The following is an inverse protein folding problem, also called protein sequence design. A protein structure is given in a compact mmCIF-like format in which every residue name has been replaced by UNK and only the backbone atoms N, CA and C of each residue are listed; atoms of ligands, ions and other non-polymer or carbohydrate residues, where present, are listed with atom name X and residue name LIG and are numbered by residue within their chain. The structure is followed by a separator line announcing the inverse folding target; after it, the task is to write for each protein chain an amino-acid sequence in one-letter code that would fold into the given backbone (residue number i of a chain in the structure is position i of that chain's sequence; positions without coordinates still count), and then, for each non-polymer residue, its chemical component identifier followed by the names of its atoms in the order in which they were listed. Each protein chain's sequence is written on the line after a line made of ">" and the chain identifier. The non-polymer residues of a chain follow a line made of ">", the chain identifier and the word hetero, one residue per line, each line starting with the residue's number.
data_IF_634854681028
#
_entry.id   IF_634854681028
#
_cell.length_a   1.000
_cell.length_b   1.000
_cell.length_c   1.000
_cell.angle_alpha   90.00
_cell.angle_beta   90.00
_cell.angle_gamma   90.00
#
_symmetry.space_group_name_H-M   'P 1'
#
loop_
_entity.id
_entity.type
_entity.pdbx_description
1 polymer ?
#
# COMPACT_ATOMS: atom_id res chain seq x y z
N UNK A 1 -17.14 -4.23 -6.45
CA UNK A 1 -16.48 -3.96 -7.15
C UNK A 1 -15.29 -4.29 -6.48
N UNK A 2 -15.09 -3.94 -5.22
CA UNK A 2 -13.74 -5.13 -4.52
C UNK A 2 -13.70 -6.33 -4.51
N UNK A 3 -15.24 -7.06 -4.07
CA UNK A 3 -15.07 -8.76 -4.66
C UNK A 3 -14.64 -8.89 -6.13
N UNK A 4 -15.00 -8.39 -6.70
CA UNK A 4 -14.98 -8.16 -8.01
C UNK A 4 -12.90 -8.51 -8.92
N UNK A 5 -12.55 -6.89 -7.92
CA UNK A 5 -11.09 -7.39 -7.66
C UNK A 5 -10.22 -8.56 -7.63
N UNK A 6 -11.08 -8.76 -6.11
CA UNK A 6 -10.75 -9.90 -5.40
C UNK A 6 -10.66 -11.34 -6.20
N UNK A 7 -11.78 -11.05 -6.95
CA UNK A 7 -12.05 -13.02 -7.58
C UNK A 7 -10.71 -12.69 -8.90
N UNK A 8 -10.02 -11.57 -9.17
CA UNK A 8 -8.88 -11.65 -10.56
C UNK A 8 -7.57 -12.23 -9.69
N UNK A 9 -7.35 -12.02 -8.56
CA UNK A 9 -6.74 -12.67 -7.49
C UNK A 9 -6.19 -14.37 -7.40
N UNK A 10 -7.56 -14.61 -7.42
CA UNK A 10 -7.57 -15.86 -7.23
C UNK A 10 -7.26 -17.23 -8.15
N UNK A 11 -7.23 -16.80 -9.20
CA UNK A 11 -7.28 -17.55 -10.54
C UNK A 11 -6.36 -17.82 -11.13
N UNK A 12 -4.70 -17.57 -11.09
CA UNK A 12 -3.55 -18.19 -11.12
C UNK A 12 -3.19 -19.24 -11.77
N UNK A 13 -4.00 -19.75 -12.39
CA UNK A 13 -3.79 -20.84 -13.67
C UNK A 13 -3.07 -20.28 -15.15
N UNK A 14 -1.71 -20.94 -14.74
CA UNK A 14 -0.54 -20.90 -15.89
C UNK A 14 -0.39 -19.87 -16.92
N UNK A 15 -0.58 -18.32 -16.89
CA UNK A 15 -0.68 -17.68 -17.23
C UNK A 15 0.03 -16.57 -16.43
N UNK A 16 1.06 -16.42 -15.40
CA UNK A 16 1.03 -15.75 -14.65
C UNK A 16 1.69 -14.36 -14.34
N UNK A 17 2.76 -14.32 -15.20
CA UNK A 17 3.66 -13.19 -14.91
C UNK A 17 2.91 -11.44 -15.04
N UNK A 18 2.14 -11.18 -16.00
CA UNK A 18 1.65 -10.29 -16.55
C UNK A 18 -0.17 -10.13 -15.87
N UNK A 19 -0.41 -11.03 -15.81
CA UNK A 19 -1.74 -11.19 -15.05
C UNK A 19 -1.02 -10.53 -13.63
N UNK A 20 -0.04 -11.16 -12.65
CA UNK A 20 0.41 -10.60 -11.39
C UNK A 20 0.73 -9.18 -11.37
N UNK A 21 1.55 -9.00 -12.44
CA UNK A 21 2.01 -7.81 -12.58
C UNK A 21 0.86 -6.58 -12.53
N UNK A 22 -0.13 -6.87 -13.52
CA UNK A 22 -1.34 -6.01 -13.18
C UNK A 22 -2.09 -6.01 -11.95
N UNK A 23 -2.24 -7.13 -11.25
CA UNK A 23 -2.44 -6.65 -9.95
C UNK A 23 -2.23 -6.21 -9.06
N UNK A 24 -1.20 -6.49 -9.39
CA UNK A 24 -0.01 -5.50 -8.20
C UNK A 24 -0.16 -3.84 -8.63
N UNK A 25 -0.45 -3.41 -9.78
CA UNK A 25 -0.53 -2.15 -10.07
C UNK A 25 -1.71 -1.29 -9.78
N UNK A 26 -2.89 -2.46 -9.79
CA UNK A 26 -4.03 -2.00 -9.31
C UNK A 26 -3.93 -2.02 -7.45
N UNK A 27 -3.38 -3.07 -6.74
CA UNK A 27 -3.57 -2.92 -5.82
C UNK A 27 -2.78 -1.71 -5.08
N UNK A 28 -1.35 -1.48 -5.89
CA UNK A 28 -1.04 0.20 -5.56
C UNK A 28 -1.82 1.04 -5.53
N UNK A 29 -2.43 1.40 -6.81
CA UNK A 29 -3.47 2.72 -7.10
C UNK A 29 -4.36 2.57 -6.22
N UNK A 30 -4.58 1.51 -5.61
CA UNK A 30 -6.23 1.36 -4.38
C UNK A 30 -5.24 1.87 -3.13
N UNK A 31 -4.25 1.27 -3.14
CA UNK A 31 -3.02 2.05 -1.95
C UNK A 31 -3.31 3.52 -1.57
N UNK A 32 -2.63 4.02 -2.92
CA UNK A 32 -2.74 5.27 -3.20
C UNK A 32 -3.97 5.99 -3.25
N UNK A 33 -5.19 5.80 -3.66
CA UNK A 33 -6.54 5.96 -3.34
C UNK A 33 -6.80 5.86 -1.66
N UNK A 34 -6.71 5.28 -0.69
CA UNK A 34 -6.56 4.73 0.20
C UNK A 34 -6.04 5.82 1.11
N UNK A 35 -4.76 5.96 1.08
CA UNK A 35 -4.00 7.25 1.35
C UNK A 35 -4.27 8.77 0.96
N UNK A 36 -4.47 8.70 0.47
CA UNK A 36 -5.59 9.97 -0.53
C UNK A 36 -6.48 10.79 0.49
N UNK A 37 -7.15 9.55 0.66
CA UNK A 37 -8.79 9.72 1.24
C UNK A 37 -8.59 9.96 2.65
N UNK A 38 -7.66 8.96 3.12
CA UNK A 38 -6.90 9.38 5.13
C UNK A 38 -6.82 10.67 4.96
N UNK A 39 -5.67 11.08 4.29
CA UNK A 39 -5.15 12.44 4.18
C UNK A 39 -6.12 13.38 4.08
N UNK A 40 -7.01 13.52 3.51
CA UNK A 40 -8.16 14.73 3.37
C UNK A 40 -8.73 14.30 4.64
N UNK A 41 -9.16 12.98 4.57
CA UNK A 41 -9.88 13.32 6.39
C UNK A 41 -9.48 13.58 7.62
N UNK A 42 -7.83 13.48 7.51
CA UNK A 42 -7.57 13.87 8.89
C UNK A 42 -7.54 15.35 8.38
N UNK A 43 -7.53 16.21 7.31
CA UNK A 43 -7.06 17.86 7.43
C UNK A 43 -8.49 17.75 7.94
N UNK A 44 -9.62 16.91 7.51
CA UNK A 44 -11.17 17.85 8.17
C UNK A 44 -11.32 17.08 9.42
N UNK A 45 -10.59 16.47 10.15
CA UNK A 45 -10.42 16.47 11.43
C UNK A 45 -12.17 15.26 11.57
N UNK A 46 -12.19 14.23 10.38
CA UNK A 46 -13.48 13.52 10.28
C UNK A 46 -12.86 12.16 11.21
N UNK A 47 -13.33 11.96 12.60
CA UNK A 47 -12.60 10.77 13.17
C UNK A 47 -13.30 9.61 12.89
N UNK A 48 -15.31 9.65 12.58
CA UNK A 48 -15.59 8.50 12.15
C UNK A 48 -15.25 8.34 10.83
N UNK A 49 -14.84 9.16 10.15
CA UNK A 49 -14.53 8.01 8.71
C UNK A 49 -13.64 7.68 8.56
N UNK A 50 -12.02 8.30 9.36
CA UNK A 50 -11.18 7.50 9.46
C UNK A 50 -11.11 6.17 9.96
N UNK A 51 -11.85 6.25 10.91
CA UNK A 51 -11.89 4.91 11.59
C UNK A 51 -13.05 4.01 10.56
N UNK A 52 -13.88 4.38 10.06
CA UNK A 52 -14.76 3.28 9.22
C UNK A 52 -13.83 3.07 7.60
N UNK A 53 -12.65 4.20 7.30
CA UNK A 53 -11.80 3.58 5.89
C UNK A 53 -10.80 3.16 6.81
N UNK A 54 -10.08 3.14 7.88
CA UNK A 54 -9.26 1.73 8.28
C UNK A 54 -10.12 0.67 8.39
N UNK A 55 -11.19 0.44 8.92
CA UNK A 55 -11.88 -0.91 8.61
C UNK A 55 -11.87 -1.19 7.52
N UNK A 56 -12.66 -0.06 6.66
CA UNK A 56 -12.48 -1.17 4.54
C UNK A 56 -11.48 -1.16 4.62
N UNK A 57 -10.10 -0.48 4.92
CA UNK A 57 -8.29 -0.78 4.68
C UNK A 57 -8.45 -2.07 4.88
N UNK A 58 -8.31 -2.48 6.58
CA UNK A 58 -7.87 -3.47 7.17
C UNK A 58 -8.97 -4.68 6.92
N UNK A 59 -9.98 -4.79 6.58
CA UNK A 59 -11.26 -5.69 6.02
C UNK A 59 -10.80 -6.31 4.69
N UNK A 60 -10.09 -5.81 4.05
CA UNK A 60 -9.73 -6.15 2.11
C UNK A 60 -8.33 -7.04 2.57
N UNK A 61 -8.47 -7.96 1.41
CA UNK A 61 -7.84 -8.92 0.86
C UNK A 61 -6.06 -7.90 0.36
N UNK A 62 -6.63 -7.03 -0.17
CA UNK A 62 -5.44 -6.02 -0.86
C UNK A 62 -4.16 -6.15 -0.38
N UNK A 63 -3.82 -5.83 0.95
CA UNK A 63 -2.57 -5.89 1.88
C UNK A 63 -2.18 -7.16 1.57
N UNK A 64 -3.02 -8.41 1.99
CA UNK A 64 -2.50 -9.58 2.49
C UNK A 64 -2.05 -10.16 0.52
N UNK A 65 -2.76 -9.65 -0.44
CA UNK A 65 -2.30 -10.49 -1.77
C UNK A 65 -0.89 -9.21 -2.11
N UNK A 66 -0.54 -8.28 -1.85
CA UNK A 66 0.45 -7.42 -1.89
C UNK A 66 1.89 -8.35 -0.93
N UNK A 67 1.61 -8.50 0.09
CA UNK A 67 1.98 -9.16 1.27
C UNK A 67 3.06 -10.55 0.29
N UNK A 68 1.89 -11.62 -0.12
CA UNK A 68 2.33 -13.11 -0.37
C UNK A 68 3.10 -12.39 -1.96
N UNK A 69 2.52 -11.34 -2.74
CA UNK A 69 3.68 -10.81 -4.20
C UNK A 69 4.59 -10.67 -3.56
N UNK A 70 5.02 -10.09 -3.02
CA UNK A 70 6.41 -9.41 -1.77
C UNK A 70 7.22 -10.95 -1.85
N UNK A 71 6.61 -11.97 -0.26
CA UNK A 71 7.82 -13.40 -0.88
C UNK A 71 6.82 -13.91 -1.89
N UNK A 72 6.73 -13.74 -2.82
CA UNK A 72 7.07 -14.67 -4.63
C UNK A 72 7.91 -14.08 -5.07
N UNK A 73 8.72 -12.99 -4.61
CA UNK A 73 10.10 -12.29 -5.65
C UNK A 73 11.14 -12.99 -4.70
N UNK A 74 11.22 -13.72 -3.48
CA UNK A 74 11.61 -14.50 -2.84
C UNK A 74 12.41 -13.46 -1.67
N UNK A 75 11.12 -12.51 -0.95
CA UNK A 75 11.61 -11.44 0.06
C UNK A 75 11.51 -12.32 1.25
N UNK A 76 11.34 -12.58 2.35
CA UNK A 76 11.47 -12.99 3.68
C UNK A 76 10.74 -12.06 4.54
N UNK A 77 9.11 -11.67 4.95
CA UNK A 77 8.83 -10.75 5.61
C UNK A 77 8.82 -12.12 7.35
N UNK A 78 9.26 -11.12 8.10
CA UNK A 78 9.48 -11.52 9.32
C UNK A 78 8.01 -11.23 10.78
N UNK A 79 7.44 -10.56 9.87
CA UNK A 79 6.09 -9.90 10.56
C UNK A 79 5.11 -9.39 10.09
N UNK A 80 4.27 -10.06 9.07
CA UNK A 80 3.34 -10.00 8.09
C UNK A 80 2.37 -9.43 8.60
N UNK A 81 2.08 -9.78 10.41
CA UNK A 81 0.53 -10.08 10.82
C UNK A 81 0.88 -7.83 11.30
N UNK A 82 1.90 -7.33 11.94
CA UNK A 82 1.94 -5.91 11.97
C UNK A 82 1.52 -5.49 10.45
N UNK A 83 2.09 -5.62 9.52
CA UNK A 83 1.76 -5.04 8.41
C UNK A 83 0.83 -5.12 7.66
N UNK A 84 -0.50 -6.23 8.36
CA UNK A 84 -1.93 -6.53 7.94
C UNK A 84 -2.39 -5.55 8.63
N UNK A 85 -2.02 -5.26 9.87
CA UNK A 85 -2.46 -4.28 10.51
C UNK A 85 -2.07 -2.82 10.51
N UNK A 86 -1.28 -2.55 9.95
CA UNK A 86 -0.60 -1.24 9.82
C UNK A 86 -1.59 -0.27 8.53
N UNK A 87 -1.18 0.96 8.64
CA UNK A 87 -1.75 2.14 8.21
C UNK A 87 -1.16 2.09 6.57
N UNK A 88 -1.98 2.30 5.75
CA UNK A 88 -2.01 2.22 4.37
C UNK A 88 -0.61 3.69 3.94
N UNK A 89 -0.20 4.60 4.77
CA UNK A 89 1.43 5.04 4.32
C UNK A 89 2.27 3.90 5.28
N UNK A 90 1.51 3.39 6.58
CA UNK A 90 3.30 2.29 7.01
C UNK A 90 3.22 1.30 5.91
N UNK A 91 2.06 0.85 5.25
CA UNK A 91 2.30 0.09 4.15
C UNK A 91 2.60 0.26 2.76
N UNK A 92 2.75 1.50 2.75
CA UNK A 92 3.61 2.28 1.70
C UNK A 92 5.44 2.56 2.04
N UNK A 93 5.41 2.90 2.77
CA UNK A 93 6.57 3.11 3.58
C UNK A 93 7.83 1.84 3.32
N UNK A 94 6.41 0.79 3.38
CA UNK A 94 7.67 -0.72 3.54
C UNK A 94 7.45 -0.67 2.17
N UNK A 95 6.77 -0.70 1.42
CA UNK A 95 6.83 -1.02 -0.49
C UNK A 95 7.95 -0.34 -0.82
N UNK A 96 8.28 1.03 -0.28
CA UNK A 96 9.63 1.88 -1.12
C UNK A 96 10.51 0.92 -0.70
N UNK A 97 10.84 1.11 1.02
CA UNK A 97 12.18 0.31 1.66
C UNK A 97 12.73 -1.21 0.52
N UNK A 98 11.14 -2.13 0.31
CA UNK A 98 12.00 -3.12 -0.94
C UNK A 98 11.89 -2.51 -2.20
N UNK A 99 12.13 -1.57 -2.44
CA UNK A 99 12.44 -0.89 -3.58
C UNK A 99 13.84 -0.19 -3.66
N UNK A 100 14.14 0.21 -2.64
CA UNK A 100 15.48 1.07 -2.40
C UNK A 100 16.05 -0.31 -2.11
N UNK A 101 15.90 -1.47 -1.49
CA UNK A 101 16.77 -2.78 -1.41
C UNK A 101 16.99 -3.79 -2.87
N UNK A 102 16.08 -3.05 -4.36
CA UNK A 102 16.10 -3.71 -5.74
C UNK A 102 15.08 -4.02 -6.17
N UNK A 103 13.46 -4.42 -5.21
CA UNK A 103 12.65 -4.97 -5.94
C UNK A 103 12.06 -4.00 -6.60
N UNK A 104 11.15 -4.57 -7.57
CA UNK A 104 10.54 -3.48 -8.59
C UNK A 104 8.86 -3.29 -8.18
N UNK A 105 9.22 -2.75 -7.70
CA UNK A 105 7.45 -2.53 -6.98
C UNK A 105 6.64 -1.69 -7.73
N UNK A 106 7.31 0.00 -7.84
CA UNK A 106 6.54 0.67 -8.37
C UNK A 106 6.81 0.53 -10.41
N UNK A 107 5.90 0.53 -10.61
CA UNK A 107 6.24 0.06 -12.62
C UNK A 107 6.41 1.71 -13.33
N UNK A 108 6.05 3.21 -12.56
CA UNK A 108 6.84 4.15 -13.10
C UNK A 108 7.01 4.71 -12.03
N UNK A 109 7.86 6.03 -12.69
CA UNK A 109 8.05 7.24 -11.47
C UNK A 109 7.21 7.49 -10.82
N UNK A 110 6.26 8.21 -11.71
CA UNK A 110 4.60 8.98 -11.11
C UNK A 110 4.42 8.00 -9.50
N UNK A 111 4.41 6.88 -9.70
CA UNK A 111 3.73 5.82 -8.40
C UNK A 111 4.71 5.95 -7.42
N UNK A 112 5.74 5.92 -8.06
CA UNK A 112 7.14 5.76 -6.84
C UNK A 112 7.38 7.28 -6.56
N UNK A 113 7.46 8.74 -6.93
CA UNK A 113 7.39 9.93 -6.65
C UNK A 113 6.10 10.05 -5.63
N UNK A 114 5.06 9.13 -5.86
CA UNK A 114 3.54 9.91 -4.72
C UNK A 114 4.28 8.70 -3.91
N UNK A 115 4.42 7.87 -3.96
CA UNK A 115 5.04 6.87 -2.70
C UNK A 115 5.88 7.68 -1.26
N UNK A 116 7.49 8.08 -2.68
CA UNK A 116 8.24 9.26 -1.33
C UNK A 116 7.13 10.20 -0.91
N UNK A 117 6.06 10.87 -1.82
CA UNK A 117 5.41 12.23 -1.22
C UNK A 117 4.61 11.74 0.23
N UNK A 118 3.64 10.80 0.06
CA UNK A 118 3.01 10.10 1.59
C UNK A 118 4.01 9.69 2.56
N UNK A 119 5.56 9.08 2.28
CA UNK A 119 6.24 8.99 3.56
C UNK A 119 6.72 10.34 3.85
N UNK A 120 6.86 11.70 3.30
CA UNK A 120 7.30 12.84 3.83
C UNK A 120 6.04 13.48 4.58
N UNK A 121 4.67 12.84 4.24
CA UNK A 121 3.78 13.77 4.63
C UNK A 121 3.67 12.93 6.69
N UNK A 122 3.23 11.49 5.97
CA UNK A 122 3.62 10.80 7.56
C UNK A 122 4.38 11.16 8.48
N UNK A 123 6.01 11.57 7.99
CA UNK A 123 7.12 11.84 8.78
C UNK A 123 6.58 13.61 10.13
N UNK A 124 6.50 13.65 11.03
CA UNK A 124 6.04 14.63 11.63
C UNK A 124 6.94 15.50 11.31
N UNK A 125 6.63 16.76 10.50
CA UNK A 125 7.66 17.75 10.45
C UNK A 125 8.54 18.38 11.62
N UNK A 126 10.01 17.23 11.63
CA UNK A 126 11.18 17.68 11.98
C UNK A 126 12.06 19.16 11.48
N UNK A 127 11.09 20.19 11.43
CA UNK A 127 11.72 21.26 11.15
C UNK A 127 11.06 22.83 11.25
N UNK A 128 10.91 22.84 12.79
CA UNK A 128 10.38 24.60 13.14
C UNK A 128 11.10 24.31 14.82
N UNK A 129 12.22 23.89 14.96
CA UNK A 129 13.27 24.61 15.90
C UNK A 129 14.52 24.92 15.16
N UNK A 130 15.22 25.82 14.68
CA UNK A 130 15.75 26.02 14.40
C UNK A 130 16.10 27.41 15.05
N UNK A 131 16.69 27.95 16.17
CA UNK A 131 16.32 29.20 16.76
C UNK A 131 17.12 30.35 16.31
#
# INVERSE_FOLDING_TARGET
>A
VIESVEKLFLNSGNGTLRKSLHLKTIAINWLFLFDNVMAYLRRNKDEEEISRHMKMFSGSRIPYHLINWVISQGEVISDADTLLNSTPASFIEWLVALEEQGLKVFDCDHSKNYAKTVIHRSRPDLSLEAT
#
